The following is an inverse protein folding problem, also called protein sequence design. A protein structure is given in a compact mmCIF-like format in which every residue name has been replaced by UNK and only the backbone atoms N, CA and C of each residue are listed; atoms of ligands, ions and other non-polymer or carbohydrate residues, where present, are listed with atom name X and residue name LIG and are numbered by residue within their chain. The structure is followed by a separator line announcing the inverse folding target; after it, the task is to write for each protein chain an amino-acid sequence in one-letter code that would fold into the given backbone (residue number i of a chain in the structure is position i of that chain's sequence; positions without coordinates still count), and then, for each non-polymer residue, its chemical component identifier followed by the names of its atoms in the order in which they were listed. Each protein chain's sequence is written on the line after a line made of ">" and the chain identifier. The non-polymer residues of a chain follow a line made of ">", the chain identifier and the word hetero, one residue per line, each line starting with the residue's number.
data_IF_921457500108
#
_entry.id   IF_921457500108
#
_cell.length_a   1.000
_cell.length_b   1.000
_cell.length_c   1.000
_cell.angle_alpha   90.00
_cell.angle_beta   90.00
_cell.angle_gamma   90.00
#
_symmetry.space_group_name_H-M   'P 1'
#
loop_
_entity.id
_entity.type
_entity.pdbx_description
1 polymer ?
#
# COMPACT_ATOMS: atom_id res chain seq x y z
N UNK A 1 -47.96 -29.19 16.32
CA UNK A 1 -46.61 -28.08 16.80
C UNK A 1 -45.88 -28.07 15.83
N UNK A 2 -45.41 -26.81 15.58
CA UNK A 2 -44.53 -26.40 14.43
C UNK A 2 -43.03 -26.65 14.63
N UNK A 3 -42.68 -27.04 13.02
CA UNK A 3 -41.43 -26.61 12.61
C UNK A 3 -39.98 -27.10 13.61
N UNK A 4 -38.65 -27.29 12.81
CA UNK A 4 -37.60 -28.03 12.40
C UNK A 4 -36.42 -26.72 12.26
N UNK A 5 -35.97 -26.46 13.47
CA UNK A 5 -34.54 -25.76 13.64
C UNK A 5 -33.42 -26.20 12.79
N UNK A 6 -32.66 -25.88 12.20
CA UNK A 6 -31.30 -26.38 11.64
C UNK A 6 -30.88 -25.57 12.56
N UNK A 7 -29.67 -25.80 12.89
CA UNK A 7 -28.66 -25.10 13.45
C UNK A 7 -27.20 -25.42 13.03
N UNK A 8 -26.29 -25.38 12.50
CA UNK A 8 -25.26 -25.26 11.80
C UNK A 8 -24.48 -25.11 13.11
N UNK A 9 -23.56 -25.91 13.71
CA UNK A 9 -22.08 -25.55 14.62
C UNK A 9 -21.04 -25.71 13.96
N UNK A 10 -20.82 -25.20 12.74
CA UNK A 10 -19.35 -24.72 12.59
C UNK A 10 -18.66 -24.47 13.69
N UNK A 11 -17.72 -24.64 14.03
CA UNK A 11 -17.10 -24.31 15.70
C UNK A 11 -16.15 -23.09 15.14
N UNK A 12 -16.63 -22.65 16.75
CA UNK A 12 -15.96 -21.17 16.72
C UNK A 12 -14.64 -20.94 17.14
N UNK A 13 -14.11 -19.67 16.93
CA UNK A 13 -12.90 -19.40 17.03
C UNK A 13 -12.74 -19.24 18.62
N UNK A 14 -11.13 -19.63 18.98
CA UNK A 14 -11.06 -19.86 20.27
C UNK A 14 -9.83 -18.25 20.53
N UNK A 15 -9.96 -17.76 21.38
CA UNK A 15 -9.47 -16.50 21.67
C UNK A 15 -8.27 -16.39 22.08
N UNK A 16 -7.51 -15.17 21.98
CA UNK A 16 -5.79 -15.38 22.79
C UNK A 16 -4.99 -15.40 21.69
N UNK A 17 -3.81 -14.59 21.01
CA UNK A 17 -3.13 -13.89 21.19
C UNK A 17 -3.47 -12.93 19.97
N UNK A 18 -3.38 -12.12 20.15
CA UNK A 18 -2.96 -10.71 18.56
C UNK A 18 -4.16 -10.57 17.42
N UNK A 19 -4.76 -9.84 17.67
CA UNK A 19 -5.64 -9.48 16.79
C UNK A 19 -5.51 -8.68 15.71
N UNK A 20 -4.86 -7.51 16.18
CA UNK A 20 -4.07 -6.44 15.48
C UNK A 20 -3.62 -5.03 16.36
N UNK A 21 -2.26 -5.03 15.63
CA UNK A 21 -1.69 -4.08 16.43
C UNK A 21 -2.31 -2.55 16.58
N UNK A 22 -2.35 -1.90 17.77
CA UNK A 22 -3.49 -0.86 18.69
C UNK A 22 -2.39 0.78 17.59
N UNK A 23 -2.55 0.75 16.34
CA UNK A 23 -1.91 1.32 15.48
C UNK A 23 -2.81 1.94 15.01
N UNK A 24 -3.11 3.94 15.42
CA UNK A 24 -4.16 4.04 14.53
C UNK A 24 -4.00 4.76 13.21
N UNK A 25 -5.27 4.98 12.58
CA UNK A 25 -4.64 5.39 11.13
C UNK A 25 -4.28 6.64 10.84
N UNK A 26 -4.00 7.51 12.05
CA UNK A 26 -3.66 8.36 12.24
C UNK A 26 -1.94 8.58 12.01
N UNK A 27 -1.58 7.52 12.84
CA UNK A 27 -0.03 6.66 12.83
C UNK A 27 0.22 6.39 11.90
N UNK A 28 -0.48 5.41 11.08
CA UNK A 28 -0.24 4.56 9.78
C UNK A 28 0.04 5.66 8.79
N UNK A 29 -0.74 6.92 8.89
CA UNK A 29 -0.83 7.67 7.82
C UNK A 29 0.84 8.85 7.91
N UNK A 30 1.24 9.08 8.90
CA UNK A 30 2.09 9.80 9.53
C UNK A 30 3.39 9.56 9.25
N UNK A 31 3.78 7.44 9.46
CA UNK A 31 4.55 7.23 9.41
C UNK A 31 4.89 6.98 7.63
N UNK A 32 3.61 6.23 7.35
CA UNK A 32 3.33 6.30 5.71
C UNK A 32 3.98 7.67 4.53
N UNK A 33 3.32 8.92 5.59
CA UNK A 33 3.98 9.85 4.72
C UNK A 33 5.51 10.51 5.09
N UNK A 34 5.99 10.07 6.47
CA UNK A 34 7.48 10.36 6.48
C UNK A 34 8.49 9.26 5.92
N UNK A 35 7.90 8.06 6.05
CA UNK A 35 8.77 7.62 4.49
C UNK A 35 8.88 7.52 3.52
N UNK A 36 7.83 7.76 2.57
CA UNK A 36 7.48 8.60 1.10
C UNK A 36 8.61 9.83 1.00
N UNK A 37 8.13 10.70 1.95
CA UNK A 37 9.04 12.14 1.77
C UNK A 37 10.49 11.70 1.88
N UNK A 38 11.19 10.55 2.95
CA UNK A 38 12.17 10.11 3.07
C UNK A 38 12.93 9.49 1.64
N UNK A 39 11.97 8.41 0.73
CA UNK A 39 12.22 8.51 -0.21
C UNK A 39 11.93 9.40 -1.33
N UNK A 40 12.00 10.62 -1.34
CA UNK A 40 12.23 11.88 -2.40
C UNK A 40 10.45 12.25 -3.09
N UNK A 41 9.53 11.56 -1.91
CA UNK A 41 8.16 11.83 -2.47
C UNK A 41 7.83 13.40 -2.35
N UNK A 42 7.09 13.93 -2.80
CA UNK A 42 6.30 15.43 -2.57
C UNK A 42 4.81 14.91 -2.53
N UNK A 43 4.03 15.89 -0.91
CA UNK A 43 2.56 15.38 -1.12
C UNK A 43 2.21 17.02 -1.84
N UNK A 44 1.20 16.22 -2.79
CA UNK A 44 0.13 17.01 -3.91
C UNK A 44 -1.02 17.39 -2.73
N UNK A 45 -1.34 18.31 -3.49
CA UNK A 45 -2.87 19.31 -2.64
C UNK A 45 -4.20 17.74 -2.87
N UNK A 46 -4.61 17.37 -1.69
CA UNK A 46 -5.25 16.32 -1.60
C UNK A 46 -6.41 16.68 -1.97
N UNK A 47 -6.63 17.08 -2.97
CA UNK A 47 -8.71 17.35 -3.82
C UNK A 47 -8.80 16.06 -4.18
N UNK A 48 -10.23 16.01 -4.04
CA UNK A 48 -10.80 15.17 -4.69
C UNK A 48 -10.91 14.46 -5.92
N UNK A 49 -10.78 13.07 -6.32
CA UNK A 49 -10.93 12.66 -7.79
C UNK A 49 -11.84 11.80 -7.91
N UNK A 50 -12.65 12.64 -9.00
CA UNK A 50 -14.10 12.84 -8.88
C UNK A 50 -14.77 12.74 -7.99
N UNK A 51 -15.80 11.70 -6.97
CA UNK A 51 -16.10 11.69 -5.86
C UNK A 51 -15.72 11.18 -4.72
N UNK A 52 -14.04 10.64 -4.89
CA UNK A 52 -13.62 9.76 -3.91
C UNK A 52 -12.51 11.15 -3.84
N UNK A 53 -12.41 11.08 -1.91
CA UNK A 53 -11.31 11.65 -1.65
C UNK A 53 -10.16 11.40 -0.77
N UNK A 54 -9.12 11.33 -1.43
CA UNK A 54 -8.01 10.11 -1.18
C UNK A 54 -7.53 10.46 0.39
N UNK A 55 -6.55 9.35 0.81
CA UNK A 55 -5.95 10.25 2.33
C UNK A 55 -4.71 11.03 1.74
N UNK A 56 -4.19 10.87 0.72
CA UNK A 56 -3.09 11.49 0.25
C UNK A 56 -2.40 10.71 -0.75
N UNK A 57 -2.04 12.21 -1.89
CA UNK A 57 -1.80 11.85 -2.96
C UNK A 57 0.06 12.42 -2.93
N UNK A 58 1.10 11.51 -3.49
CA UNK A 58 2.24 11.98 -3.75
C UNK A 58 3.05 11.77 -5.06
N UNK A 59 3.99 12.42 -5.05
CA UNK A 59 4.39 12.54 -6.64
C UNK A 59 6.11 12.32 -6.26
N UNK A 60 6.73 11.47 -7.39
CA UNK A 60 8.24 11.68 -7.13
C UNK A 60 8.61 11.73 -8.64
N UNK A 61 9.44 12.89 -8.81
CA UNK A 61 10.89 12.52 -10.08
C UNK A 61 11.79 11.95 -9.98
N UNK A 62 11.97 10.94 -11.08
CA UNK A 62 13.49 10.47 -11.07
C UNK A 62 13.48 9.72 -12.29
N UNK A 63 14.64 10.16 -12.84
CA UNK A 63 15.33 10.21 -14.06
C UNK A 63 14.12 10.49 -15.44
N UNK A 64 14.20 11.67 -14.83
CA UNK A 64 13.01 11.55 -15.99
C UNK A 64 11.18 11.26 -16.22
N UNK A 65 10.84 10.78 -15.42
CA UNK A 65 9.64 9.62 -15.24
C UNK A 65 9.14 10.65 -13.89
N UNK A 66 7.91 10.92 -13.38
CA UNK A 66 7.29 11.03 -12.60
C UNK A 66 6.05 9.97 -12.21
N UNK A 67 6.39 9.76 -10.95
CA UNK A 67 5.45 8.24 -9.98
C UNK A 67 4.62 8.89 -9.00
N UNK A 68 3.36 8.85 -9.59
CA UNK A 68 2.57 9.74 -8.95
C UNK A 68 1.81 8.01 -8.24
N UNK A 69 1.69 8.79 -6.55
CA UNK A 69 0.60 7.69 -5.65
C UNK A 69 -0.45 8.11 -5.34
N UNK A 70 -1.59 7.30 -5.36
CA UNK A 70 -3.13 8.04 -4.75
C UNK A 70 -3.48 6.72 -3.43
N UNK A 71 -3.37 7.23 -2.54
CA UNK A 71 -3.24 6.05 -1.28
C UNK A 71 -4.63 6.75 -0.36
N UNK A 72 -5.36 5.15 -0.37
CA UNK A 72 -6.13 5.28 1.14
C UNK A 72 -5.54 4.60 2.38
N UNK A 73 -5.59 5.19 3.45
CA UNK A 73 -5.24 4.43 4.35
C UNK A 73 -6.87 4.31 5.14
N UNK A 74 -6.42 2.93 5.48
CA UNK A 74 -7.62 2.43 6.84
C UNK A 74 -7.24 1.09 7.85
N UNK A 75 -8.34 1.70 8.96
CA UNK A 75 -7.55 1.27 10.29
C UNK A 75 -7.28 -0.24 10.88
N UNK A 76 -7.81 -0.72 9.31
CA UNK A 76 -7.89 -2.05 9.43
C UNK A 76 -8.69 -3.22 8.33
N UNK A 77 -8.57 -4.65 8.34
CA UNK A 77 -9.14 -5.46 7.50
C UNK A 77 -10.67 -4.83 7.53
N UNK A 78 -11.48 -4.16 8.29
CA UNK A 78 -12.86 -4.15 8.36
C UNK A 78 -13.17 -3.33 7.08
N UNK A 79 -12.49 -2.26 6.98
CA UNK A 79 -12.37 -1.33 6.72
C UNK A 79 -11.41 -1.27 5.26
N UNK A 80 -10.61 -2.24 4.62
CA UNK A 80 -10.14 -2.77 3.25
C UNK A 80 -10.94 -2.48 2.37
N UNK A 81 -12.30 -3.00 2.28
CA UNK A 81 -12.80 -3.52 0.65
C UNK A 81 -13.20 -1.80 0.50
N UNK A 82 -13.83 -0.83 1.62
CA UNK A 82 -13.88 0.62 1.30
C UNK A 82 -12.88 1.05 0.59
N UNK A 83 -11.90 0.61 1.84
CA UNK A 83 -10.77 1.31 0.60
C UNK A 83 -10.83 0.94 -0.98
N UNK A 84 -10.45 -0.37 -1.13
CA UNK A 84 -10.26 -0.54 -2.62
C UNK A 84 -11.49 -0.25 -3.33
N UNK A 85 -12.99 0.09 -2.96
CA UNK A 85 -13.19 0.58 -3.53
C UNK A 85 -13.04 2.30 -4.03
N UNK A 86 -12.62 2.53 -2.86
CA UNK A 86 -12.10 4.23 -2.84
C UNK A 86 -10.98 3.80 -3.83
N UNK A 87 -10.33 3.18 -4.21
CA UNK A 87 -9.10 3.35 -4.74
C UNK A 87 -9.68 3.14 -6.72
N UNK A 88 -10.70 1.91 -6.80
CA UNK A 88 -11.25 2.02 -7.93
C UNK A 88 -12.06 2.94 -8.67
N UNK A 89 -13.03 3.83 -7.82
CA UNK A 89 -13.36 5.04 -8.14
C UNK A 89 -11.77 5.95 -8.65
N UNK A 90 -11.36 6.05 -8.32
CA UNK A 90 -9.98 6.76 -8.27
C UNK A 90 -9.47 6.12 -9.38
N UNK A 91 -9.21 5.62 -9.77
CA UNK A 91 -8.65 4.83 -10.80
C UNK A 91 -9.27 4.49 -12.07
N UNK A 92 -10.48 4.49 -11.88
CA UNK A 92 -11.89 4.96 -13.47
C UNK A 92 -11.17 6.57 -13.72
N UNK A 93 -11.00 7.52 -13.03
CA UNK A 93 -10.52 8.81 -13.25
C UNK A 93 -9.21 9.53 -13.79
N UNK A 94 -8.47 8.28 -13.20
CA UNK A 94 -6.98 8.96 -13.26
C UNK A 94 -6.37 7.80 -14.33
N UNK A 95 -6.54 7.02 -14.75
CA UNK A 95 -5.85 5.73 -15.29
C UNK A 95 -4.69 5.16 -14.74
N UNK A 96 -4.02 4.08 -15.93
CA UNK A 96 -2.86 3.50 -15.23
C UNK A 96 -1.66 4.32 -15.21
N UNK A 97 -1.86 5.37 -15.24
CA UNK A 97 -0.02 5.91 -14.99
C UNK A 97 -0.07 6.64 -13.99
N UNK A 98 -1.05 6.03 -12.82
CA UNK A 98 -0.74 6.26 -11.14
C UNK A 98 -1.08 5.23 -10.38
N UNK A 99 -0.28 5.57 -9.43
CA UNK A 99 0.05 4.20 -8.96
C UNK A 99 -1.33 4.38 -7.47
N UNK A 100 -1.59 3.18 -7.51
CA UNK A 100 -2.90 3.27 -6.20
C UNK A 100 -2.65 2.12 -5.00
N UNK A 101 -2.39 2.70 -3.92
CA UNK A 101 -1.96 1.99 -2.63
C UNK A 101 -3.23 1.97 -1.24
N UNK A 102 -3.60 0.96 -1.08
CA UNK A 102 -4.02 0.42 0.17
C UNK A 102 -3.08 0.46 1.32
N UNK A 103 -3.17 1.20 2.45
CA UNK A 103 -2.14 1.09 3.58
C UNK A 103 -3.23 1.12 4.71
N UNK A 104 -2.77 0.12 5.60
CA UNK A 104 -2.99 -0.60 6.52
C UNK A 104 -2.14 -0.98 7.71
N UNK A 105 -2.95 -0.71 8.69
CA UNK A 105 -1.87 -1.04 10.19
C UNK A 105 -1.08 -2.21 10.14
N UNK A 106 -0.24 -2.73 10.59
CA UNK A 106 0.40 -4.38 10.70
C UNK A 106 -0.93 -5.05 11.23
N UNK A 107 -1.23 -6.64 10.03
CA UNK A 107 -2.34 -7.35 10.48
C UNK A 107 -1.65 -8.77 10.82
N UNK A 108 -2.60 -9.28 11.80
CA UNK A 108 -2.27 -11.03 12.26
C UNK A 108 -2.48 -11.41 11.23
N UNK A 109 -0.82 -12.38 10.77
CA UNK A 109 -0.88 -13.26 9.77
C UNK A 109 -2.14 -14.17 9.07
N UNK A 110 -2.76 -14.43 10.18
CA UNK A 110 -4.06 -15.45 10.22
C UNK A 110 -5.38 -14.85 9.21
N UNK A 111 -4.96 -13.38 9.68
CA UNK A 111 -6.37 -12.67 9.49
C UNK A 111 -6.34 -12.30 7.82
N UNK A 112 -4.63 -11.81 7.54
CA UNK A 112 -4.41 -11.54 6.29
C UNK A 112 -4.81 -13.05 5.55
N UNK A 113 -4.37 -13.84 5.99
CA UNK A 113 -4.49 -14.78 4.90
C UNK A 113 -6.29 -15.60 4.91
N UNK A 114 -6.53 -15.00 5.24
CA UNK A 114 -8.04 -15.15 5.36
C UNK A 114 -8.89 -14.32 4.37
N UNK A 115 -8.08 -13.17 4.66
CA UNK A 115 -8.52 -11.89 3.71
C UNK A 115 -7.87 -12.03 2.60
N UNK A 116 -7.38 -12.61 2.31
CA UNK A 116 -6.45 -12.87 1.05
C UNK A 116 -6.48 -14.47 0.49
N UNK A 117 -6.81 -15.25 1.02
CA UNK A 117 -6.90 -16.90 0.52
C UNK A 117 -7.94 -17.58 0.73
N UNK A 118 -9.09 -17.06 1.04
CA UNK A 118 -10.43 -18.28 1.05
C UNK A 118 -11.05 -17.36 0.29
N UNK A 119 -12.68 -17.50 0.69
CA UNK A 119 -13.55 -16.92 -0.52
C UNK A 119 -12.67 -15.35 -0.69
N UNK A 120 -11.80 -14.75 0.49
CA UNK A 120 -11.07 -13.45 0.09
C UNK A 120 -10.08 -13.27 -0.98
N UNK A 121 -9.90 -14.81 -1.52
CA UNK A 121 -8.98 -14.97 -3.11
C UNK A 121 -9.86 -14.47 -4.38
N UNK A 122 -11.32 -13.68 -4.54
CA UNK A 122 -11.67 -12.73 -5.27
C UNK A 122 -10.96 -11.30 -4.91
N UNK A 123 -10.73 -10.65 -3.18
CA UNK A 123 -9.96 -9.79 -3.15
C UNK A 123 -8.73 -9.68 -3.43
N UNK A 124 -8.02 -10.68 -3.20
CA UNK A 124 -6.36 -11.13 -4.19
C UNK A 124 -6.43 -10.94 -5.28
N UNK A 125 -7.37 -11.17 -6.09
CA UNK A 125 -7.95 -10.89 -7.62
C UNK A 125 -7.82 -9.56 -7.94
N UNK A 126 -8.79 -9.08 -7.19
CA UNK A 126 -8.87 -7.17 -7.79
C UNK A 126 -7.82 -6.35 -7.56
N UNK A 127 -7.18 -6.97 -6.36
CA UNK A 127 -5.91 -5.88 -5.94
C UNK A 127 -4.95 -6.24 -7.28
N UNK A 128 -4.76 -7.61 -7.87
CA UNK A 128 -3.94 -7.51 -9.01
C UNK A 128 -4.11 -7.43 -10.05
N UNK A 129 -5.81 -7.47 -10.55
CA UNK A 129 -6.30 -6.89 -11.76
C UNK A 129 -6.35 -5.62 -12.10
N UNK A 130 -6.69 -4.87 -11.17
CA UNK A 130 -6.24 -3.37 -10.99
C UNK A 130 -5.07 -3.22 -10.87
N UNK A 131 -3.93 -3.87 -10.64
CA UNK A 131 -2.36 -3.39 -9.80
C UNK A 131 -2.50 -2.45 -9.31
N UNK A 132 -3.09 -2.55 -8.17
CA UNK A 132 -3.49 -2.08 -6.63
C UNK A 132 -2.37 -2.23 -5.78
N UNK A 133 -1.98 -1.47 -4.95
CA UNK A 133 -0.64 -2.31 -4.09
C UNK A 133 -1.72 -2.38 -2.81
N UNK A 134 -1.45 -3.59 -1.92
CA UNK A 134 -1.35 -3.31 -0.19
C UNK A 134 -0.29 -3.38 0.49
N UNK A 135 -0.51 -2.11 1.26
CA UNK A 135 1.05 -1.97 2.04
C UNK A 135 0.37 -1.86 3.32
N UNK A 136 1.25 -2.07 4.20
CA UNK A 136 1.49 -2.39 5.93
C UNK A 136 2.41 -1.38 5.98
N UNK A 137 2.01 -0.60 7.00
CA UNK A 137 3.14 0.33 7.76
C UNK A 137 3.31 -0.58 9.07
N UNK A 138 4.81 -0.94 9.51
CA UNK A 138 5.07 -1.20 11.46
C UNK A 138 5.59 -0.22 11.76
N UNK A 139 4.93 0.77 12.85
CA UNK A 139 5.24 1.74 13.56
C UNK A 139 6.81 1.05 13.96
N UNK A 140 7.42 0.35 14.29
CA UNK A 140 8.23 -0.31 15.44
C UNK A 140 9.47 -0.25 14.96
N UNK A 141 9.52 -0.56 13.31
CA UNK A 141 10.19 -1.08 12.22
C UNK A 141 10.23 0.48 11.58
N UNK A 142 9.49 1.66 11.41
CA UNK A 142 9.49 2.83 10.68
C UNK A 142 9.18 1.74 8.99
N UNK A 143 8.86 0.80 8.88
CA UNK A 143 8.89 -0.32 7.64
C UNK A 143 7.38 0.45 6.89
N UNK A 144 7.67 0.17 5.56
CA UNK A 144 6.32 -0.47 4.48
C UNK A 144 6.59 -1.64 3.88
N UNK A 145 5.41 -2.31 4.07
CA UNK A 145 6.01 -3.89 3.23
C UNK A 145 4.75 -3.33 2.17
N UNK A 146 4.94 -4.22 1.02
CA UNK A 146 4.36 -4.19 0.29
C UNK A 146 4.19 -6.19 0.23
N UNK A 147 2.40 -6.39 0.77
CA UNK A 147 2.33 -7.98 0.88
C UNK A 147 1.80 -8.26 -0.86
N UNK A 148 0.86 -7.61 -1.30
CA UNK A 148 0.53 -7.69 -3.16
C UNK A 148 0.73 -6.56 -3.50
N UNK A 149 0.40 -6.38 -4.97
CA UNK A 149 1.33 -5.56 -5.68
C UNK A 149 2.78 -4.83 -5.88
N UNK A 150 3.13 -3.96 -6.85
CA UNK A 150 4.64 -3.99 -6.84
C UNK A 150 4.34 -2.11 -7.32
N UNK A 151 5.27 -1.35 -6.72
CA UNK A 151 5.68 -0.24 -7.21
C UNK A 151 6.64 0.06 -8.71
N UNK A 152 6.20 0.30 -9.80
CA UNK A 152 7.49 0.78 -10.71
C UNK A 152 8.53 1.53 -10.53
N UNK A 153 8.31 2.24 -9.23
CA UNK A 153 9.27 3.29 -8.97
C UNK A 153 10.46 2.81 -8.00
N UNK A 154 11.83 2.65 -8.96
CA UNK A 154 12.74 1.77 -8.33
C UNK A 154 13.34 1.75 -6.88
N UNK A 155 12.89 2.39 -6.10
CA UNK A 155 13.06 3.20 -4.75
C UNK A 155 12.43 2.09 -3.97
N UNK A 156 11.33 1.19 -4.49
CA UNK A 156 10.57 0.70 -3.55
C UNK A 156 10.58 -0.97 -4.54
N UNK A 157 12.46 -1.35 -4.93
CA UNK A 157 12.88 -2.77 -5.82
C UNK A 157 13.22 -3.65 -4.74
N UNK A 158 12.34 -3.99 -4.13
CA UNK A 158 12.05 -5.20 -2.83
C UNK A 158 11.00 -4.55 -1.97
N UNK A 159 9.93 -5.89 -1.61
CA UNK A 159 8.95 -5.81 -0.90
C UNK A 159 8.70 -4.64 0.35
N UNK A 160 10.32 -4.20 0.56
CA UNK A 160 10.26 -3.61 1.65
C UNK A 160 11.05 -2.43 1.44
N UNK A 161 10.01 -1.04 2.24
CA UNK A 161 10.66 -0.04 2.46
C UNK A 161 11.31 0.10 3.93
N UNK A 162 12.55 0.76 4.31
CA UNK A 162 12.99 0.80 5.44
C UNK A 162 14.06 2.24 5.64
N UNK A 163 14.12 2.63 6.56
CA UNK A 163 14.79 4.14 6.37
C UNK A 163 16.04 4.09 5.77
N UNK A 164 16.62 2.99 6.28
CA UNK A 164 18.50 2.53 6.05
C UNK A 164 17.96 2.18 4.75
N UNK A 165 17.53 1.28 4.18
CA UNK A 165 17.01 0.82 2.73
C UNK A 165 16.68 1.93 2.19
N UNK A 166 16.44 3.17 2.11
CA UNK A 166 15.85 3.81 1.21
C UNK A 166 17.16 4.91 1.33
N UNK A 167 17.77 5.23 2.04
CA UNK A 167 19.02 5.86 1.85
C UNK A 167 20.36 5.18 1.12
N UNK A 168 20.59 4.10 1.24
CA UNK A 168 21.17 2.90 0.30
C UNK A 168 20.71 2.87 -1.52
N UNK A 169 19.55 3.01 -1.26
CA UNK A 169 18.57 2.94 -2.86
C UNK A 169 19.09 4.29 -3.51
N UNK A 170 19.43 5.53 -2.99
CA UNK A 170 19.17 7.05 -3.20
C UNK A 170 20.67 7.18 -3.57
N UNK A 171 21.64 6.46 -2.67
CA UNK A 171 22.33 6.65 -3.77
C UNK A 171 22.95 5.61 -4.30
N UNK A 172 22.73 4.84 -4.51
CA UNK A 172 22.78 3.87 -5.92
C UNK A 172 22.10 4.22 -7.12
N UNK A 173 20.94 4.77 -7.20
CA UNK A 173 20.54 5.59 -7.52
C UNK A 173 21.18 7.04 -8.57
N UNK A 174 21.84 7.67 -7.49
CA UNK A 174 22.64 8.65 -8.27
C UNK A 174 24.20 8.53 -8.51
N UNK A 175 24.19 7.07 -8.09
CA UNK A 175 25.54 6.68 -8.62
C UNK A 175 25.56 6.13 -10.31
N UNK A 176 24.24 5.69 -10.45
CA UNK A 176 23.95 4.85 -11.74
C UNK A 176 23.64 6.37 -12.60
N UNK A 177 23.58 6.70 -12.29
CA UNK A 177 22.96 8.07 -13.18
C UNK A 177 24.00 9.29 -13.13
N UNK A 178 25.32 9.37 -12.21
CA UNK A 178 26.57 9.76 -12.43
C UNK A 178 27.33 9.28 -13.69
N UNK A 179 27.09 7.46 -13.66
CA UNK A 179 27.68 6.69 -14.49
C UNK A 179 27.58 6.98 -15.88
N UNK A 180 26.25 6.86 -16.19
CA UNK A 180 25.14 7.30 -17.46
C UNK A 180 25.38 8.37 -18.16
N UNK A 181 25.91 9.40 -17.24
CA UNK A 181 25.86 11.10 -17.46
C UNK A 181 27.22 11.23 -18.24
N UNK A 182 28.37 10.09 -17.57
CA UNK A 182 29.61 10.34 -18.15
C UNK A 182 30.03 9.29 -19.48
N UNK A 183 29.28 8.20 -20.04
CA UNK A 183 29.56 7.82 -21.57
C UNK A 183 28.60 8.38 -22.43
N UNK A 184 28.23 9.28 -22.78
CA UNK A 184 28.60 10.38 -24.00
C UNK A 184 29.50 11.68 -23.70
N UNK A 185 30.56 11.25 -23.50
CA UNK A 185 31.63 12.11 -24.69
C UNK A 185 32.49 11.06 -25.25
N UNK A 186 32.28 10.93 -26.34
CA UNK A 186 33.33 10.56 -27.58
C UNK A 186 33.53 11.91 -28.48
N UNK A 187 34.98 11.52 -29.27
CA UNK A 187 34.82 12.84 -29.71
C UNK A 187 34.03 13.40 -31.32
#
# INVERSE_FOLDING_TARGET
>A
MAGPEVNEKKLKIREGDFRSYEVSAREVLSGTKNLLKAAGYEFLPNDPIGFVKPTFRARREYSGRSNEIVAIVRPGLNKALDGLVYLAAAREVLGDAVEYALVLPPINEWLLLEFLGGDGSRVRREITARSFMLWMYNPAEDAIMSFVGGSSDPVFRGSLLLPGFISMRMIEQRQAEGKSSAGERKP
#
